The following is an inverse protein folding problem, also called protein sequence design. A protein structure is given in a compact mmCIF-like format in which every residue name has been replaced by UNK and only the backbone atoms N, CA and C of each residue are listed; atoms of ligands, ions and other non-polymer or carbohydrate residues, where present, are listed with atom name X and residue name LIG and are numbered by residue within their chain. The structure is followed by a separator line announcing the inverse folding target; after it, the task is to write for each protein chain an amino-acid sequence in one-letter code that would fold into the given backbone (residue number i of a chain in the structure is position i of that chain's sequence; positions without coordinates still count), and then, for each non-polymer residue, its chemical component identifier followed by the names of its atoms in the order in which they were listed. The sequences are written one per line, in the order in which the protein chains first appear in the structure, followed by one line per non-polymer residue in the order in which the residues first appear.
data_IF_393128767291
#
_entry.id   IF_393128767291
#
_cell.length_a   1.000
_cell.length_b   1.000
_cell.length_c   1.000
_cell.angle_alpha   90.00
_cell.angle_beta   90.00
_cell.angle_gamma   90.00
#
_symmetry.space_group_name_H-M   'P 1'
#
loop_
_entity.id
_entity.type
_entity.pdbx_description
1 polymer ?
#
# COMPACT_ATOMS: atom_id res chain seq x y z
N UNK A 1 9.54 29.03 1.21
CA UNK A 1 9.23 28.33 2.19
C UNK A 1 9.66 26.26 1.54
N UNK A 2 10.45 25.97 2.47
CA UNK A 2 10.99 24.63 2.21
C UNK A 2 9.74 23.77 2.85
N UNK A 3 9.19 23.06 1.56
CA UNK A 3 8.27 21.74 2.16
C UNK A 3 8.89 21.19 2.61
N UNK A 4 8.84 20.33 4.10
CA UNK A 4 9.31 19.89 4.63
C UNK A 4 9.09 17.74 3.97
N UNK A 5 9.88 17.40 3.70
CA UNK A 5 9.90 16.06 3.13
C UNK A 5 9.23 15.36 4.26
N UNK A 6 8.07 14.87 3.22
CA UNK A 6 7.24 14.01 4.18
C UNK A 6 8.19 12.32 4.45
N UNK A 7 8.14 12.05 5.29
CA UNK A 7 8.60 10.95 6.30
C UNK A 7 7.79 9.70 5.57
N UNK A 8 8.58 8.47 5.17
CA UNK A 8 7.69 7.80 4.48
C UNK A 8 7.76 6.60 5.67
N UNK A 9 6.52 5.91 6.08
CA UNK A 9 6.09 5.04 7.62
C UNK A 9 6.55 3.74 6.99
N UNK A 10 6.60 3.01 7.72
CA UNK A 10 6.90 1.56 8.01
C UNK A 10 5.87 1.29 8.79
N UNK A 11 5.52 -0.19 8.89
CA UNK A 11 4.97 -0.77 9.44
C UNK A 11 5.29 -1.28 11.37
N UNK A 12 5.20 -0.26 12.40
CA UNK A 12 5.76 -0.16 13.40
C UNK A 12 5.16 -1.74 14.11
N UNK A 13 4.04 -2.13 14.18
CA UNK A 13 3.90 -3.67 15.26
C UNK A 13 4.59 -5.04 14.60
N UNK A 14 4.56 -4.82 13.00
CA UNK A 14 4.89 -6.30 12.85
C UNK A 14 6.51 -6.26 12.56
N UNK A 15 6.47 -7.48 13.14
CA UNK A 15 7.90 -7.78 13.22
C UNK A 15 8.83 -8.59 11.83
N UNK A 16 7.93 -9.37 11.16
CA UNK A 16 7.93 -10.24 10.00
C UNK A 16 7.03 -9.89 8.83
N UNK A 17 6.97 -9.68 7.65
CA UNK A 17 6.16 -9.91 6.45
C UNK A 17 7.10 -11.58 5.72
N UNK A 18 5.96 -12.07 5.35
CA UNK A 18 6.05 -12.70 3.87
C UNK A 18 5.70 -12.75 3.07
N UNK A 19 6.15 -12.16 1.66
CA UNK A 19 5.60 -12.02 0.42
C UNK A 19 5.98 -12.96 -0.20
N UNK A 20 5.19 -13.05 -1.94
CA UNK A 20 5.31 -13.60 -3.15
C UNK A 20 5.13 -12.59 -3.59
N UNK A 21 6.59 -12.26 -4.74
CA UNK A 21 6.90 -11.46 -6.12
C UNK A 21 7.39 -12.30 -7.00
N UNK A 22 6.43 -11.88 -8.22
CA UNK A 22 7.20 -11.96 -9.36
C UNK A 22 8.41 -11.95 -9.93
N UNK A 23 9.15 -12.26 -10.47
CA UNK A 23 10.66 -11.86 -10.67
C UNK A 23 10.57 -9.43 -11.24
N UNK A 24 9.30 -9.43 -12.48
CA UNK A 24 9.21 -7.97 -12.70
C UNK A 24 9.40 -7.14 -11.14
N UNK A 25 8.41 -7.23 -10.60
CA UNK A 25 7.40 -6.83 -8.97
C UNK A 25 9.04 -6.39 -7.80
N UNK A 26 9.59 -7.53 -7.80
CA UNK A 26 10.86 -7.52 -7.44
C UNK A 26 12.44 -7.17 -7.81
N UNK A 27 11.90 -6.60 -9.55
CA UNK A 27 12.95 -5.46 -9.81
C UNK A 27 12.59 -4.16 -9.93
N UNK A 28 11.26 -3.90 -10.04
CA UNK A 28 10.75 -2.61 -9.71
C UNK A 28 10.87 -2.20 -8.15
N UNK A 29 10.75 -3.21 -7.37
CA UNK A 29 11.31 -2.37 -6.01
C UNK A 29 12.42 -2.18 -5.20
N UNK A 30 13.06 -3.05 -6.29
CA UNK A 30 14.49 -2.51 -5.86
C UNK A 30 15.44 -1.23 -7.13
N UNK A 31 14.01 -0.70 -7.35
CA UNK A 31 14.27 0.28 -8.42
C UNK A 31 14.23 1.67 -7.28
N UNK A 32 13.90 2.78 -7.84
CA UNK A 32 13.67 4.21 -7.77
C UNK A 32 12.44 4.96 -8.66
N UNK A 33 11.85 5.30 -7.82
CA UNK A 33 10.84 6.46 -8.70
C UNK A 33 11.38 8.33 -8.72
N UNK A 34 10.97 8.97 -9.52
CA UNK A 34 11.42 10.49 -8.87
C UNK A 34 9.81 10.84 -8.48
N UNK A 35 10.15 12.25 -7.39
CA UNK A 35 8.91 12.88 -7.51
C UNK A 35 8.90 13.88 -8.33
N UNK A 36 7.77 15.16 -8.28
CA UNK A 36 7.55 16.05 -9.11
C UNK A 36 8.77 16.88 -9.10
N UNK A 37 9.67 17.00 -7.88
CA UNK A 37 10.61 17.54 -8.05
C UNK A 37 12.31 17.06 -8.36
N UNK A 38 12.01 15.84 -8.83
CA UNK A 38 12.91 15.40 -9.61
C UNK A 38 13.90 14.37 -8.60
N UNK A 39 13.37 14.44 -7.57
CA UNK A 39 13.90 14.02 -5.96
C UNK A 39 13.34 12.28 -6.27
N UNK A 40 14.97 11.55 -6.33
CA UNK A 40 14.52 10.10 -6.05
C UNK A 40 13.98 9.73 -4.73
N UNK A 41 13.08 8.69 -4.92
CA UNK A 41 13.07 7.86 -4.20
C UNK A 41 12.60 6.53 -4.52
N UNK A 42 13.50 5.74 -3.24
CA UNK A 42 13.04 3.97 -2.90
C UNK A 42 11.78 3.16 -3.59
N UNK A 43 11.61 2.65 -4.13
CA UNK A 43 10.26 1.65 -4.58
C UNK A 43 9.88 0.75 -2.84
N UNK A 44 11.34 0.40 -2.49
CA UNK A 44 10.20 0.17 -1.37
C UNK A 44 10.06 0.88 0.05
N UNK A 45 10.48 2.22 -0.13
CA UNK A 45 9.93 2.76 0.40
C UNK A 45 8.58 3.52 0.62
N UNK A 46 7.86 3.44 -0.97
CA UNK A 46 6.71 4.00 -1.54
C UNK A 46 5.83 2.51 -0.97
N UNK A 47 6.20 1.73 -0.95
CA UNK A 47 5.28 0.44 -1.25
C UNK A 47 5.38 0.10 0.83
N UNK A 48 6.27 0.10 1.38
CA UNK A 48 6.44 0.22 2.81
C UNK A 48 4.75 1.15 3.38
N UNK A 49 5.24 2.30 2.81
CA UNK A 49 4.54 3.74 3.19
C UNK A 49 3.06 3.19 2.73
N UNK A 50 2.79 2.07 1.95
CA UNK A 50 1.39 1.83 1.56
C UNK A 50 1.01 0.82 2.64
N UNK A 51 1.96 0.04 2.92
CA UNK A 51 1.95 -1.44 4.06
C UNK A 51 1.55 -0.96 5.53
N UNK A 52 2.36 0.16 5.63
CA UNK A 52 2.04 0.98 6.91
C UNK A 52 0.76 1.22 7.12
N UNK A 53 -0.55 1.24 5.91
CA UNK A 53 -1.96 1.76 6.08
C UNK A 53 -2.57 0.17 6.40
N UNK A 54 -1.75 -0.47 6.17
CA UNK A 54 -2.86 -1.87 5.99
C UNK A 54 -3.61 -2.06 7.91
N UNK A 55 -4.71 -2.24 7.71
CA UNK A 55 -5.65 -2.79 8.94
C UNK A 55 -5.00 -4.73 9.62
N UNK A 56 -4.54 -4.19 10.86
CA UNK A 56 -3.49 -6.12 11.09
C UNK A 56 -5.04 -6.59 11.62
N UNK A 57 -5.92 -6.23 12.17
CA UNK A 57 -7.47 -7.07 12.27
C UNK A 57 -8.54 -5.90 11.70
N UNK A 58 -9.76 -6.84 11.68
CA UNK A 58 -10.92 -6.44 11.01
C UNK A 58 -10.67 -5.26 11.35
N UNK A 59 -11.78 -3.97 11.30
CA UNK A 59 -12.44 -2.51 12.36
C UNK A 59 -12.71 -1.77 11.34
N UNK A 60 -13.14 -0.29 12.13
CA UNK A 60 -13.32 1.11 11.70
C UNK A 60 -12.40 1.68 11.35
N UNK A 61 -11.85 1.90 9.80
CA UNK A 61 -11.28 2.98 9.66
C UNK A 61 -11.88 4.13 9.79
N UNK A 62 -11.07 5.27 10.91
CA UNK A 62 -11.68 6.97 10.84
C UNK A 62 -10.79 7.43 9.99
N UNK A 63 -9.89 7.58 9.53
CA UNK A 63 -9.17 8.17 8.86
C UNK A 63 -9.43 8.96 7.46
N UNK A 64 -10.69 8.82 6.89
CA UNK A 64 -11.36 9.28 6.22
C UNK A 64 -12.40 9.97 6.66
N UNK A 65 -12.99 10.99 5.25
CA UNK A 65 -14.40 11.51 5.77
C UNK A 65 -15.57 10.80 6.43
N UNK A 66 -15.82 9.44 5.87
CA UNK A 66 -16.58 8.11 6.27
C UNK A 66 -15.83 7.36 7.24
N UNK A 67 -16.36 6.52 7.85
CA UNK A 67 -15.84 5.76 8.64
C UNK A 67 -16.21 4.44 7.64
N UNK A 68 -15.30 3.70 7.70
CA UNK A 68 -14.92 2.12 6.71
C UNK A 68 -14.55 0.57 7.19
N UNK A 69 -15.61 -0.29 7.24
CA UNK A 69 -15.00 -1.44 7.95
C UNK A 69 -14.44 -1.79 6.91
N UNK A 70 -12.82 -2.20 7.10
CA UNK A 70 -11.63 -2.33 6.62
C UNK A 70 -11.59 -4.49 7.16
N UNK A 71 -11.09 -5.36 5.80
CA UNK A 71 -11.03 -6.42 6.58
C UNK A 71 -9.18 -6.77 7.05
N UNK A 72 -8.71 -7.38 7.66
CA UNK A 72 -7.28 -7.64 7.71
C UNK A 72 -6.55 -7.49 6.60
N UNK A 73 -5.18 -7.20 6.59
CA UNK A 73 -5.19 -6.77 5.19
C UNK A 73 -5.28 -5.96 4.20
N UNK A 74 -6.33 -4.95 4.86
CA UNK A 74 -6.99 -3.99 3.74
C UNK A 74 -6.29 -2.40 4.16
N UNK A 75 -6.10 -1.20 3.78
CA UNK A 75 -5.82 -0.19 3.37
C UNK A 75 -6.91 0.76 3.08
N UNK A 76 -6.67 1.61 3.84
CA UNK A 76 -8.04 2.93 2.87
C UNK A 76 -7.04 4.01 2.40
N UNK A 77 -6.95 4.31 1.43
CA UNK A 77 -6.05 5.70 0.54
C UNK A 77 -6.90 6.29 -0.11
N UNK A 78 -6.05 7.40 -0.05
CA UNK A 78 -6.67 8.99 -1.07
C UNK A 78 -5.61 9.28 -1.77
N UNK A 79 -5.74 9.32 -3.40
CA UNK A 79 -5.06 9.60 -4.16
C UNK A 79 -4.57 10.71 -4.01
N UNK A 80 -5.52 12.34 -3.16
CA UNK A 80 -5.31 13.43 -2.99
C UNK A 80 -4.33 13.26 -2.26
N UNK A 81 -4.39 12.71 -0.98
CA UNK A 81 -3.23 12.28 0.27
C UNK A 81 -1.67 11.98 -0.20
N UNK A 82 -1.87 11.11 -0.94
CA UNK A 82 -0.75 10.51 -1.17
C UNK A 82 0.11 11.16 -2.52
N UNK A 83 -0.84 12.17 -2.97
CA UNK A 83 -0.34 13.28 -4.01
C UNK A 83 0.37 14.42 -3.05
N UNK A 84 -0.01 14.74 -2.20
CA UNK A 84 0.68 15.54 -1.37
C UNK A 84 2.01 15.00 -0.50
N UNK A 85 1.53 13.67 -0.21
CA UNK A 85 2.72 13.48 1.01
C UNK A 85 3.67 12.72 0.05
N UNK A 86 3.48 12.23 -1.62
CA UNK A 86 5.00 11.40 -2.27
C UNK A 86 5.47 12.73 -2.79
N UNK A 87 4.92 14.11 -2.73
CA UNK A 87 4.80 15.26 -3.36
C UNK A 87 4.93 14.60 -5.13
N UNK A 88 4.27 13.76 -5.64
CA UNK A 88 3.91 13.49 -6.72
C UNK A 88 2.05 14.06 -7.63
N UNK A 89 2.05 14.53 -8.55
CA UNK A 89 0.84 15.01 -9.23
C UNK A 89 -0.16 13.66 -9.36
N UNK A 90 -1.62 13.70 -9.44
CA UNK A 90 -2.71 12.87 -9.20
C UNK A 90 -2.58 11.81 -9.96
N UNK A 91 -1.59 12.39 -11.28
CA UNK A 91 -1.86 11.65 -12.69
C UNK A 91 -0.79 10.37 -12.43
N UNK A 92 0.12 11.16 -11.60
CA UNK A 92 1.50 9.85 -11.19
C UNK A 92 1.60 8.99 -10.32
N UNK A 93 0.46 9.56 -9.56
CA UNK A 93 -0.06 8.70 -8.01
C UNK A 93 -0.85 7.72 -9.00
N UNK A 94 -2.08 8.07 -10.08
CA UNK A 94 -2.86 6.98 -10.18
C UNK A 94 -2.12 6.07 -11.32
N UNK A 95 -0.92 6.28 -11.72
CA UNK A 95 0.06 5.17 -12.69
C UNK A 95 0.43 4.52 -12.20
N UNK A 96 1.48 5.41 -10.95
CA UNK A 96 1.91 4.47 -10.14
C UNK A 96 0.80 3.12 -9.23
N UNK A 97 0.11 3.62 -9.08
CA UNK A 97 -0.79 2.54 -8.24
C UNK A 97 -1.13 1.79 -8.93
N UNK A 98 -1.66 2.52 -10.51
CA UNK A 98 -2.01 0.67 -11.71
C UNK A 98 -0.33 -0.20 -12.08
N UNK A 99 0.50 0.71 -11.72
CA UNK A 99 1.53 -0.38 -12.45
C UNK A 99 1.74 -1.57 -11.23
N UNK A 100 1.76 -0.76 -9.64
CA UNK A 100 1.99 -2.15 -8.54
C UNK A 100 0.65 -3.11 -8.35
N UNK A 101 -0.60 -2.94 -8.93
CA UNK A 101 -1.77 -3.56 -9.45
C UNK A 101 -0.89 -4.45 -10.82
N UNK A 102 -0.49 -3.75 -11.51
CA UNK A 102 -0.36 -4.55 -12.88
C UNK A 102 0.92 -5.92 -12.09
N UNK A 103 1.50 -5.56 -11.48
CA UNK A 103 2.63 -6.34 -10.71
C UNK A 103 2.08 -7.23 -9.91
N UNK A 104 0.83 -7.57 -9.35
CA UNK A 104 0.19 -8.16 -8.30
C UNK A 104 0.87 -7.57 -7.17
N UNK A 105 1.69 -6.31 -6.80
CA UNK A 105 1.84 -5.96 -5.36
C UNK A 105 0.32 -5.08 -4.67
N UNK A 106 -0.05 -5.10 -5.25
CA UNK A 106 -1.65 -4.26 -4.82
C UNK A 106 -2.63 -4.82 -5.27
N UNK A 107 -3.77 -4.80 -4.80
CA UNK A 107 -5.07 -4.28 -6.10
C UNK A 107 -6.00 -3.11 -5.14
N UNK A 108 -6.23 -2.66 -6.29
CA UNK A 108 -7.33 -1.72 -5.57
C UNK A 108 -8.70 -1.55 -5.93
N UNK A 109 -9.42 -1.71 -5.39
CA UNK A 109 -11.27 -1.13 -5.14
C UNK A 109 -11.65 0.28 -5.19
N UNK A 110 -12.12 1.30 -5.78
CA UNK A 110 -12.11 2.54 -5.82
C UNK A 110 -13.84 2.04 -5.64
N UNK A 111 -14.41 3.00 -5.13
CA UNK A 111 -15.81 3.43 -5.27
C UNK A 111 -15.90 4.75 -5.05
N UNK A 112 -17.65 5.47 -5.13
CA UNK A 112 -17.52 6.55 -4.79
C UNK A 112 -17.40 6.76 -3.06
N UNK A 113 -17.72 5.56 -2.35
CA UNK A 113 -17.79 6.21 -0.86
C UNK A 113 -15.98 5.95 -0.35
N UNK A 114 -15.29 4.87 -0.83
CA UNK A 114 -13.84 4.92 -0.19
C UNK A 114 -13.55 4.33 -1.75
N UNK A 115 -11.61 5.00 -1.25
CA UNK A 115 -10.41 3.94 -2.05
C UNK A 115 -10.11 2.97 -1.00
N UNK A 116 -9.83 1.29 -1.51
CA UNK A 116 -9.62 0.38 -0.80
C UNK A 116 -8.47 -0.45 -1.26
N UNK A 117 -7.28 -0.31 -0.79
CA UNK A 117 -6.38 -1.38 -1.47
C UNK A 117 -5.97 -2.58 -0.62
N UNK A 118 -5.76 -3.90 -1.27
CA UNK A 118 -5.41 -5.00 -0.74
C UNK A 118 -3.64 -5.29 -1.39
N UNK A 119 -3.19 -6.37 -0.62
CA UNK A 119 -1.35 -6.70 -1.25
C UNK A 119 -1.93 -8.30 -1.30
N UNK A 120 -1.88 -8.44 -2.61
CA UNK A 120 -2.47 -10.39 -2.81
C UNK A 120 -1.04 -10.50 -2.73
N UNK A 121 0.42 -9.80 -3.29
CA UNK A 121 1.94 -9.98 -2.87
C UNK A 121 2.10 -10.67 -0.74
N UNK A 122 1.23 -10.26 -0.23
CA UNK A 122 1.47 -10.25 0.94
C UNK A 122 0.58 -12.03 1.06
N UNK A 123 1.74 -13.46 1.98
CA UNK A 123 1.04 -14.18 2.39
C UNK A 123 0.57 -14.13 3.51
N UNK A 124 1.49 -13.43 4.65
CA UNK A 124 1.39 -13.35 6.20
C UNK A 124 2.41 -12.76 6.85
N UNK A 125 1.96 -12.24 7.81
CA UNK A 125 2.76 -11.24 8.81
C UNK A 125 2.92 -11.85 10.13
N UNK A 126 4.14 -11.44 10.99
CA UNK A 126 3.63 -11.75 12.63
C UNK A 126 4.01 -10.01 13.75
N UNK A 127 3.06 -10.22 14.37
CA UNK A 127 2.91 -9.63 15.53
C UNK A 127 3.61 -9.74 16.45
N UNK A 128 4.83 -8.73 17.51
CA UNK A 128 5.90 -9.07 18.37
C UNK A 128 4.40 -10.20 19.30
N UNK A 129 4.02 -9.59 19.15
CA UNK A 129 2.94 -10.01 20.76
C UNK A 129 1.93 -11.63 20.42
N UNK A 130 1.44 -11.43 19.20
CA UNK A 130 0.25 -12.49 18.40
C UNK A 130 0.56 -13.51 17.86
N UNK A 131 1.74 -13.92 17.22
CA UNK A 131 2.02 -14.88 16.52
C UNK A 131 1.83 -14.72 14.75
N UNK A 132 1.95 -15.68 14.12
CA UNK A 132 2.14 -15.67 12.69
C UNK A 132 0.33 -15.30 12.47
N UNK A 133 0.00 -14.50 11.70
CA UNK A 133 -1.26 -13.95 11.09
C UNK A 133 -1.49 -14.15 9.54
N UNK A 134 -1.84 -15.25 8.86
CA UNK A 134 -2.03 -15.18 7.64
C UNK A 134 -2.82 -14.55 6.91
N UNK A 135 -2.44 -13.94 5.75
CA UNK A 135 -3.49 -13.05 4.90
C UNK A 135 -4.29 -13.65 4.70
N UNK A 136 -5.62 -12.92 4.72
CA UNK A 136 -6.81 -13.35 4.12
C UNK A 136 -6.35 -13.81 2.36
N UNK A 137 -7.20 -14.74 2.43
CA UNK A 137 -6.43 -15.23 0.88
C UNK A 137 -7.89 -14.86 -0.04
N UNK A 138 -7.24 -13.54 -0.69
CA UNK A 138 -8.34 -12.48 -1.38
C UNK A 138 -8.39 -13.00 -2.99
N UNK A 139 -8.04 -14.36 -3.38
CA UNK A 139 -8.22 -14.72 -4.49
C UNK A 139 -9.82 -15.15 -4.68
N UNK A 140 -10.87 -14.52 -5.23
CA UNK A 140 -12.01 -14.73 -6.02
C UNK A 140 -11.20 -14.74 -7.39
N UNK A 141 -11.23 -15.88 -7.67
CA UNK A 141 -11.49 -15.87 -8.96
C UNK A 141 -11.48 -15.39 -10.18
N UNK A 142 -11.50 -14.46 -10.69
CA UNK A 142 -12.00 -13.93 -11.73
C UNK A 142 -11.80 -15.03 -12.81
N UNK A 143 -12.83 -16.17 -13.04
CA UNK A 143 -12.42 -17.15 -14.28
C UNK A 143 -13.00 -15.77 -15.32
N UNK A 144 -12.18 -15.73 -16.55
CA UNK A 144 -12.39 -16.04 -17.81
C UNK A 144 -13.86 -16.52 -18.58
#
# INVERSE_FOLDING_TARGET
MDKETYSFMYPTEIASFFFSFSDSAMQWLCGTTTDDNGREIGNFALFGDLLARMALTDGVANGFHRPLMLSAGQAQYSEEQLSSQWNMGRKRIRNLLATLTGMGLIDTCRSRVASVMSFPCLLQWEIAENGRIAAPFIHEQREE
#
